data_IF_227313039694
#
_entry.id   IF_227313039694
#
_cell.length_a   1.000
_cell.length_b   1.000
_cell.length_c   1.000
_cell.angle_alpha   90.00
_cell.angle_beta   90.00
_cell.angle_gamma   90.00
#
_symmetry.space_group_name_H-M   'P 1'
#
loop_
_entity.id
_entity.type
_entity.pdbx_description
1 polymer ?
#
# COMPACT_ATOMS: atom_id res chain seq x y z
N UNK A 1 -13.09 13.86 -52.44
CA UNK A 1 -13.69 15.02 -52.16
C UNK A 1 -12.98 15.40 -51.19
N UNK A 2 -13.30 16.72 -50.91
CA UNK A 2 -12.88 17.30 -49.52
C UNK A 2 -13.92 17.54 -48.97
N UNK A 3 -13.63 16.93 -47.36
CA UNK A 3 -14.50 16.55 -46.50
C UNK A 3 -14.69 18.23 -45.66
N UNK A 4 -16.09 18.49 -45.63
CA UNK A 4 -16.44 19.59 -45.25
C UNK A 4 -15.70 19.59 -43.28
N UNK A 5 -15.25 20.80 -43.03
CA UNK A 5 -14.47 20.75 -41.12
C UNK A 5 -15.01 21.82 -40.41
N UNK A 6 -15.71 20.70 -39.57
CA UNK A 6 -16.26 21.64 -38.47
C UNK A 6 -15.63 21.43 -37.16
N UNK A 7 -15.52 22.30 -36.27
CA UNK A 7 -14.93 22.71 -35.13
C UNK A 7 -16.37 22.14 -34.04
N UNK A 8 -15.94 21.71 -32.86
CA UNK A 8 -17.32 21.51 -31.69
C UNK A 8 -15.80 22.12 -30.72
N UNK A 9 -16.58 22.84 -30.25
CA UNK A 9 -15.97 23.55 -28.80
C UNK A 9 -16.36 22.37 -27.73
N UNK A 10 -15.65 22.17 -26.66
CA UNK A 10 -16.34 21.37 -25.42
C UNK A 10 -15.49 21.37 -24.35
N UNK A 11 -16.47 21.62 -22.88
CA UNK A 11 -15.85 22.15 -21.94
C UNK A 11 -14.86 21.15 -21.33
N UNK A 12 -13.78 20.96 -21.02
CA UNK A 12 -12.67 19.89 -20.32
C UNK A 12 -13.23 19.40 -18.99
N UNK A 13 -13.89 18.39 -18.87
CA UNK A 13 -14.04 18.01 -17.65
C UNK A 13 -13.54 16.61 -17.18
N UNK A 14 -12.87 16.32 -18.06
CA UNK A 14 -11.49 15.34 -17.90
C UNK A 14 -11.87 13.70 -19.02
N UNK A 15 -12.24 12.33 -18.66
CA UNK A 15 -11.98 11.40 -19.57
C UNK A 15 -13.66 11.56 -20.30
N UNK A 16 -14.84 12.10 -19.45
CA UNK A 16 -16.05 12.25 -20.11
C UNK A 16 -15.72 13.12 -21.06
N UNK A 17 -15.30 14.00 -21.67
CA UNK A 17 -14.72 15.04 -22.22
C UNK A 17 -14.57 14.26 -23.94
N UNK A 18 -13.24 13.24 -23.26
CA UNK A 18 -13.06 12.18 -24.33
C UNK A 18 -14.18 11.42 -25.03
N UNK A 19 -14.67 10.88 -24.10
CA UNK A 19 -15.75 9.77 -24.37
C UNK A 19 -16.75 10.51 -25.10
N UNK A 20 -17.69 11.60 -24.84
CA UNK A 20 -18.29 12.42 -25.73
C UNK A 20 -17.91 12.69 -27.20
N UNK A 21 -16.13 13.12 -27.22
CA UNK A 21 -15.93 13.79 -28.56
C UNK A 21 -15.96 12.30 -29.21
N UNK A 22 -15.71 10.93 -28.58
CA UNK A 22 -15.58 10.01 -29.81
C UNK A 22 -16.67 10.00 -30.10
N UNK A 23 -18.06 9.86 -29.13
CA UNK A 23 -19.55 9.20 -29.79
C UNK A 23 -19.76 10.64 -30.41
N UNK A 24 -19.34 11.74 -30.18
CA UNK A 24 -19.76 13.05 -31.23
C UNK A 24 -19.29 12.31 -33.06
N UNK A 25 -18.07 11.60 -33.02
CA UNK A 25 -17.41 12.08 -34.18
C UNK A 25 -17.87 10.64 -34.85
N UNK A 26 -18.32 9.53 -33.84
CA UNK A 26 -19.20 8.17 -34.17
C UNK A 26 -20.43 8.61 -34.79
N UNK A 27 -21.61 9.34 -34.08
CA UNK A 27 -22.67 10.28 -34.42
C UNK A 27 -22.61 11.09 -35.97
N UNK A 28 -21.14 11.70 -35.74
CA UNK A 28 -21.24 12.04 -37.40
C UNK A 28 -21.21 11.48 -38.34
N UNK A 29 -20.01 10.21 -38.04
CA UNK A 29 -19.77 9.51 -39.32
C UNK A 29 -21.07 8.60 -39.91
N UNK A 30 -21.93 8.49 -39.05
CA UNK A 30 -23.34 7.90 -39.35
C UNK A 30 -24.30 8.89 -40.13
N UNK A 31 -24.45 9.70 -39.89
CA UNK A 31 -25.58 11.02 -40.19
C UNK A 31 -24.86 11.46 -41.17
N UNK A 32 -23.54 12.15 -41.40
CA UNK A 32 -22.74 13.42 -42.60
C UNK A 32 -21.46 12.57 -42.80
N UNK A 33 -20.87 11.64 -43.43
CA UNK A 33 -19.95 11.00 -43.65
C UNK A 33 -18.88 12.24 -44.13
N UNK A 34 -19.34 12.84 -45.61
CA UNK A 34 -19.15 14.26 -45.78
C UNK A 34 -18.58 14.98 -44.78
N UNK A 35 -19.21 15.13 -43.81
CA UNK A 35 -18.28 16.32 -42.63
C UNK A 35 -17.36 15.41 -41.57
N UNK A 36 -16.54 16.01 -41.53
CA UNK A 36 -15.14 15.81 -40.64
C UNK A 36 -15.49 17.20 -38.96
N UNK A 37 -16.06 16.15 -38.31
CA UNK A 37 -16.33 17.16 -37.15
C UNK A 37 -14.88 16.51 -36.48
N UNK A 38 -14.26 17.70 -35.49
CA UNK A 38 -13.09 17.68 -34.59
C UNK A 38 -13.50 18.36 -33.85
N UNK A 39 -13.54 17.33 -32.14
CA UNK A 39 -14.10 18.54 -30.96
C UNK A 39 -12.31 18.95 -30.56
N UNK A 40 -12.85 20.11 -30.25
CA UNK A 40 -12.03 20.79 -29.57
C UNK A 40 -11.72 21.08 -28.08
N UNK A 41 -11.55 20.86 -26.59
CA UNK A 41 -11.36 20.93 -25.63
C UNK A 41 -11.19 22.12 -24.90
N UNK A 42 -11.80 22.87 -24.68
CA UNK A 42 -11.04 24.50 -24.44
C UNK A 42 -11.08 24.06 -22.68
N UNK A 43 -10.34 25.19 -21.82
CA UNK A 43 -8.97 24.90 -22.27
C UNK A 43 -7.87 23.71 -21.06
N UNK A 44 -7.06 23.41 -21.62
CA UNK A 44 -6.79 22.53 -20.68
C UNK A 44 -6.43 22.98 -19.09
N UNK A 45 -7.20 22.34 -18.19
CA UNK A 45 -7.67 23.11 -16.93
C UNK A 45 -6.36 23.53 -15.96
N UNK A 46 -5.62 23.15 -16.38
CA UNK A 46 -3.82 23.32 -15.75
C UNK A 46 -3.10 22.63 -16.12
N UNK A 47 -2.01 23.38 -16.34
CA UNK A 47 -0.64 22.91 -17.11
C UNK A 47 -0.17 21.57 -16.02
N UNK A 48 -0.39 21.13 -14.70
CA UNK A 48 -0.50 19.90 -13.81
C UNK A 48 -1.47 18.92 -14.83
N UNK A 49 -1.95 19.15 -15.53
CA UNK A 49 -2.80 18.35 -16.68
C UNK A 49 -1.78 17.45 -17.49
N UNK A 50 -0.72 18.28 -18.01
CA UNK A 50 0.23 17.94 -18.62
C UNK A 50 1.59 17.10 -18.13
N UNK A 51 1.57 17.57 -17.36
CA UNK A 51 2.80 16.69 -16.29
C UNK A 51 2.32 16.33 -15.34
N UNK A 52 2.40 15.18 -14.30
CA UNK A 52 2.51 14.57 -13.73
C UNK A 52 3.14 15.18 -12.50
N UNK A 53 2.67 15.81 -11.33
CA UNK A 53 3.78 16.50 -10.50
C UNK A 53 4.36 16.22 -9.88
N UNK A 54 4.33 14.71 -9.62
CA UNK A 54 5.03 14.03 -8.76
C UNK A 54 5.47 12.63 -9.52
N UNK A 55 7.01 11.77 -9.33
CA UNK A 55 7.38 10.98 -10.06
C UNK A 55 6.09 9.50 -9.71
N UNK A 56 6.22 8.77 -10.00
CA UNK A 56 5.55 7.59 -9.74
C UNK A 56 6.31 7.07 -9.01
N UNK A 57 5.80 6.78 -7.70
CA UNK A 57 6.32 5.83 -6.61
C UNK A 57 6.51 4.38 -6.49
N UNK A 58 7.57 3.99 -6.71
CA UNK A 58 7.70 2.25 -6.15
C UNK A 58 7.18 1.65 -5.73
N UNK A 59 7.09 0.26 -6.13
CA UNK A 59 5.39 -0.48 -5.50
C UNK A 59 5.98 -0.41 -3.72
N UNK A 60 7.27 -1.08 -3.35
CA UNK A 60 7.95 -0.97 -2.03
C UNK A 60 7.81 0.29 -0.87
N UNK A 61 7.55 1.45 -2.02
CA UNK A 61 7.54 2.87 -1.38
C UNK A 61 6.25 3.20 -1.16
N UNK A 62 5.23 2.57 -1.56
CA UNK A 62 3.82 2.91 -1.54
C UNK A 62 2.85 2.58 -0.40
N UNK A 63 2.46 3.59 0.49
CA UNK A 63 1.55 3.40 1.59
C UNK A 63 -0.09 4.01 1.23
N UNK A 64 -0.97 3.62 2.23
CA UNK A 64 -2.17 3.74 2.00
C UNK A 64 -2.56 3.15 1.01
N UNK A 65 -2.44 2.01 0.68
CA UNK A 65 -2.61 0.23 0.36
C UNK A 65 -3.23 -0.84 0.85
N UNK A 66 -4.29 -1.22 0.10
CA UNK A 66 -4.44 -2.65 0.28
C UNK A 66 -3.73 -3.75 -0.56
N UNK A 67 -3.15 -4.21 -0.27
CA UNK A 67 -1.63 -5.28 -1.25
C UNK A 67 -2.81 -7.26 -0.74
N UNK A 68 -2.23 -8.32 -1.66
CA UNK A 68 -1.92 -9.45 -1.37
C UNK A 68 -0.63 -9.85 -1.76
N UNK A 69 -0.65 -11.34 -1.18
CA UNK A 69 0.58 -11.56 -1.04
C UNK A 69 0.09 -13.60 -1.65
N UNK A 70 0.90 -13.98 -2.07
CA UNK A 70 0.59 -15.65 -2.01
C UNK A 70 1.76 -16.51 -1.53
N UNK A 71 1.41 -17.54 -1.32
CA UNK A 71 2.12 -18.43 -1.12
C UNK A 71 2.82 -18.91 -2.76
N UNK A 72 4.09 -19.57 -2.08
CA UNK A 72 4.65 -19.89 -3.36
C UNK A 72 4.32 -21.71 -3.72
N UNK A 73 4.47 -22.03 -1.76
CA UNK A 73 3.71 -23.60 -2.12
C UNK A 73 2.86 -24.06 -1.98
N UNK A 74 1.26 -23.11 -1.82
CA UNK A 74 0.09 -23.35 -1.85
C UNK A 74 -0.72 -22.00 -2.41
N UNK A 75 -1.87 -22.69 -3.03
CA UNK A 75 -3.12 -21.80 -3.23
C UNK A 75 -3.30 -20.67 -2.19
N UNK A 76 -3.10 -20.33 -1.00
CA UNK A 76 -3.33 -19.41 -0.51
C UNK A 76 -2.85 -18.11 -0.16
N UNK A 77 -4.05 -17.10 -0.71
CA UNK A 77 -3.34 -15.66 -0.57
C UNK A 77 -3.04 -15.17 1.31
N UNK A 78 -2.79 -14.02 1.33
CA UNK A 78 -2.86 -13.32 2.35
C UNK A 78 -3.76 -11.69 1.68
N UNK A 79 -4.44 -11.05 2.30
CA UNK A 79 -4.66 -9.76 2.33
C UNK A 79 -4.71 -8.83 3.79
N UNK A 80 -3.60 -7.97 3.07
CA UNK A 80 -3.37 -6.94 4.03
C UNK A 80 -3.73 -5.20 3.78
N UNK A 81 -3.51 -4.99 5.11
CA UNK A 81 -3.28 -3.01 4.27
C UNK A 81 -2.13 -2.78 5.20
N UNK A 82 -1.69 -1.26 4.40
CA UNK A 82 -0.73 -0.56 5.03
C UNK A 82 -0.86 0.83 5.03
N UNK A 83 -0.86 1.31 6.34
CA UNK A 83 -0.85 2.89 6.06
C UNK A 83 1.04 3.42 6.12
N UNK A 84 1.92 2.67 6.28
CA UNK A 84 3.17 2.50 6.28
C UNK A 84 3.42 2.26 4.50
N UNK A 85 5.15 2.24 4.92
CA UNK A 85 5.69 1.75 3.16
C UNK A 85 5.22 0.54 3.30
N UNK A 86 4.84 -0.30 1.99
CA UNK A 86 4.68 -1.45 1.70
C UNK A 86 6.30 -2.61 2.24
N UNK A 87 7.23 -1.97 2.38
CA UNK A 87 8.56 -2.78 2.25
C UNK A 87 8.40 -2.62 3.61
N UNK A 88 8.57 -1.47 4.42
CA UNK A 88 8.41 -1.86 5.91
C UNK A 88 7.38 -3.14 6.16
N UNK A 89 6.14 -2.65 6.08
CA UNK A 89 5.24 -3.21 6.20
C UNK A 89 5.28 -5.17 6.36
N UNK A 90 6.01 -5.47 5.21
CA UNK A 90 7.11 -7.01 4.43
C UNK A 90 7.73 -7.23 5.76
N UNK A 91 8.57 -6.64 6.30
CA UNK A 91 9.71 -6.83 6.93
C UNK A 91 9.16 -7.07 8.22
N UNK A 92 8.28 -6.29 8.88
CA UNK A 92 7.14 -6.51 10.00
C UNK A 92 6.88 -7.97 10.08
N UNK A 93 6.55 -8.91 8.95
CA UNK A 93 5.80 -10.01 8.66
C UNK A 93 7.11 -11.37 8.44
N UNK A 94 8.28 -10.71 8.39
CA UNK A 94 9.42 -11.45 7.86
C UNK A 94 10.04 -11.73 6.76
N UNK A 95 9.87 -10.59 6.20
CA UNK A 95 10.34 -10.21 4.63
C UNK A 95 11.94 -10.00 4.49
N UNK A 96 12.72 -10.58 4.38
CA UNK A 96 14.43 -10.44 4.67
C UNK A 96 14.61 -8.98 4.06
N UNK A 97 15.48 -8.18 4.48
CA UNK A 97 15.80 -6.80 4.88
C UNK A 97 16.49 -6.96 2.93
N UNK A 98 16.13 -5.99 2.48
CA UNK A 98 16.93 -5.83 0.99
C UNK A 98 18.00 -5.56 1.37
N UNK A 99 18.96 -6.09 0.69
CA UNK A 99 20.16 -4.99 1.06
C UNK A 99 20.20 -3.66 0.76
N UNK A 100 20.72 -2.78 2.00
CA UNK A 100 20.76 -1.13 1.66
C UNK A 100 21.87 -1.59 0.48
N UNK A 101 21.14 -0.60 -0.43
CA UNK A 101 21.81 -0.08 -1.95
C UNK A 101 23.27 0.34 -1.35
N UNK A 102 24.64 -0.07 -1.64
CA UNK A 102 25.94 0.30 -1.21
C UNK A 102 26.08 2.01 -1.09
N UNK A 103 25.96 2.25 0.01
CA UNK A 103 25.88 3.51 0.42
C UNK A 103 26.54 4.53 -1.03
N UNK A 104 26.20 5.03 -1.28
CA UNK A 104 26.18 5.85 -2.87
C UNK A 104 28.28 5.97 -2.72
N UNK A 105 28.60 5.75 -3.91
CA UNK A 105 30.21 5.39 -3.72
C UNK A 105 30.33 7.22 -3.36
N UNK A 106 31.04 6.81 -1.72
CA UNK A 106 31.86 7.96 -1.00
C UNK A 106 32.20 8.86 -2.43
N UNK A 107 31.60 9.83 -2.97
CA UNK A 107 32.08 10.94 -3.21
C UNK A 107 32.70 11.45 -2.17
N UNK A 108 34.52 11.35 -2.62
CA UNK A 108 35.24 11.54 -1.54
C UNK A 108 35.33 12.91 -1.71
N UNK A 109 34.78 13.35 -0.02
CA UNK A 109 34.50 14.65 0.35
C UNK A 109 36.32 15.33 0.04
N UNK A 110 36.31 16.36 -0.87
CA UNK A 110 37.45 17.30 -0.33
C UNK A 110 37.80 17.21 0.64
N UNK A 111 38.95 17.09 1.38
CA UNK A 111 39.35 17.40 2.66
C UNK A 111 39.53 18.70 3.12
N UNK A 112 37.87 19.14 3.69
CA UNK A 112 37.42 20.36 3.63
C UNK A 112 37.80 20.50 5.69
N UNK A 113 39.02 21.11 5.38
CA UNK A 113 39.14 21.21 6.48
C UNK A 113 38.61 22.03 7.76
N UNK A 114 37.79 21.08 8.64
CA UNK A 114 36.93 21.76 9.10
C UNK A 114 36.82 22.59 10.01
N UNK A 115 38.09 23.27 10.79
CA UNK A 115 38.30 24.13 11.80
C UNK A 115 38.10 25.73 10.92
N UNK A 116 38.04 25.43 9.46
CA UNK A 116 37.92 27.02 8.56
C UNK A 116 36.18 27.17 8.51
N UNK A 117 35.11 26.17 8.92
CA UNK A 117 34.22 26.39 8.94
C UNK A 117 33.35 27.29 10.07
N UNK A 118 32.93 28.65 9.78
CA UNK A 118 32.05 28.98 10.74
C UNK A 118 30.67 28.28 11.94
N UNK A 119 31.17 27.31 11.40
CA UNK A 119 29.61 26.29 11.77
C UNK A 119 30.10 25.45 12.96
N UNK A 120 31.27 25.16 13.17
CA UNK A 120 32.35 24.24 13.61
C UNK A 120 32.12 24.20 14.80
N UNK A 121 31.92 25.18 15.67
CA UNK A 121 32.11 25.23 17.47
C UNK A 121 30.85 24.56 18.01
N UNK A 122 29.42 24.81 17.51
CA UNK A 122 28.06 23.55 17.73
C UNK A 122 28.19 22.07 17.69
N UNK A 123 29.04 21.87 17.12
CA UNK A 123 30.08 20.40 16.61
C UNK A 123 30.45 19.95 17.05
N UNK A 124 31.57 20.63 17.56
CA UNK A 124 32.89 20.00 18.91
C UNK A 124 32.56 19.81 20.03
N UNK A 125 31.08 20.10 20.01
CA UNK A 125 30.72 20.05 22.02
C UNK A 125 29.45 18.71 21.80
N UNK A 126 29.49 17.88 20.72
CA UNK A 126 28.44 16.68 19.94
C UNK A 126 29.39 15.58 19.36
N UNK A 127 30.57 15.46 19.40
CA UNK A 127 31.51 15.08 18.53
C UNK A 127 31.65 13.18 19.73
N UNK A 128 31.35 13.14 21.01
CA UNK A 128 31.83 12.25 21.59
C UNK A 128 30.65 11.66 21.97
N UNK A 129 29.31 11.36 21.43
CA UNK A 129 28.35 10.29 22.18
C UNK A 129 28.62 9.14 22.07
N UNK A 130 29.16 8.62 22.92
CA UNK A 130 29.52 6.96 23.17
C UNK A 130 28.13 6.75 22.70
N UNK A 131 27.81 6.02 22.20
CA UNK A 131 26.86 5.12 22.20
C UNK A 131 26.73 4.07 22.93
N UNK A 132 26.04 4.04 24.17
CA UNK A 132 26.07 2.09 24.92
C UNK A 132 26.35 0.96 23.78
N UNK A 133 27.30 0.54 24.23
CA UNK A 133 27.70 -0.72 23.47
C UNK A 133 26.89 -1.65 24.05
N UNK A 134 25.78 -2.52 23.28
CA UNK A 134 24.83 -2.88 23.53
C UNK A 134 25.23 -4.33 23.49
N UNK A 135 25.58 -4.71 25.01
CA UNK A 135 26.09 -6.15 25.51
C UNK A 135 25.34 -7.92 25.26
N UNK A 136 26.00 -8.44 24.77
CA UNK A 136 25.59 -9.28 24.48
C UNK A 136 23.99 -9.78 24.97
N UNK A 137 23.78 -9.95 26.18
CA UNK A 137 22.22 -10.16 27.15
C UNK A 137 21.18 -9.35 26.10
N UNK A 138 21.68 -7.97 25.83
CA UNK A 138 20.69 -7.03 25.45
C UNK A 138 20.56 -7.72 24.35
N UNK A 139 21.33 -7.76 23.24
CA UNK A 139 20.97 -8.78 22.07
C UNK A 139 20.40 -9.58 21.67
N UNK A 140 20.35 -10.50 22.57
CA UNK A 140 19.29 -11.55 22.61
C UNK A 140 18.01 -11.68 22.76
N UNK A 141 18.14 -10.82 24.39
CA UNK A 141 16.58 -10.15 24.95
C UNK A 141 16.11 -8.78 23.97
N UNK A 142 16.42 -9.28 23.22
CA UNK A 142 16.09 -7.67 21.90
C UNK A 142 15.36 -9.00 20.55
N UNK A 143 16.10 -9.90 20.33
CA UNK A 143 15.98 -11.01 19.26
C UNK A 143 14.74 -11.76 19.49
N UNK A 144 14.96 -12.05 20.80
CA UNK A 144 13.42 -12.67 21.04
C UNK A 144 12.70 -12.16 20.92
N UNK A 145 12.30 -11.05 21.88
CA UNK A 145 11.28 -9.98 21.50
C UNK A 145 10.40 -9.83 20.09
N UNK A 146 11.56 -9.76 19.39
CA UNK A 146 11.27 -9.60 17.90
C UNK A 146 10.40 -11.19 17.11
N UNK A 147 11.52 -12.29 17.67
CA UNK A 147 10.48 -13.50 17.10
C UNK A 147 8.92 -13.66 17.51
N UNK A 148 8.87 -12.90 18.87
CA UNK A 148 7.67 -13.51 19.66
C UNK A 148 6.51 -12.18 18.62
N UNK A 149 7.10 -11.42 18.36
CA UNK A 149 6.25 -10.36 17.68
C UNK A 149 5.96 -10.63 16.42
N UNK A 150 6.87 -11.82 15.59
CA UNK A 150 6.82 -12.15 14.13
C UNK A 150 6.21 -13.09 14.39
N UNK A 151 6.07 -14.22 15.33
CA UNK A 151 4.92 -15.16 15.60
C UNK A 151 3.26 -14.71 15.53
N UNK A 152 3.22 -13.38 15.80
CA UNK A 152 1.51 -12.79 15.77
C UNK A 152 1.34 -12.31 14.57
N UNK A 153 2.41 -12.78 13.49
CA UNK A 153 2.22 -12.70 11.86
C UNK A 153 1.31 -13.63 11.27
N UNK A 154 0.14 -13.37 10.26
CA UNK A 154 -0.48 -14.62 10.02
C UNK A 154 0.48 -15.67 8.87
N UNK A 155 1.04 -14.98 8.02
CA UNK A 155 2.39 -14.89 7.02
C UNK A 155 3.12 -15.64 7.52
N UNK A 156 4.19 -15.12 8.80
CA UNK A 156 4.98 -15.95 9.41
C UNK A 156 5.29 -16.80 10.16
N UNK A 157 3.50 -17.12 10.70
CA UNK A 157 3.21 -18.69 11.55
C UNK A 157 2.91 -20.00 10.28
N UNK A 158 2.44 -19.54 9.35
CA UNK A 158 2.06 -20.01 8.27
C UNK A 158 3.18 -20.57 7.21
N UNK A 159 4.39 -19.52 7.09
CA UNK A 159 5.78 -19.64 6.99
C UNK A 159 6.65 -21.12 7.59
N UNK A 160 6.33 -20.93 8.75
CA UNK A 160 6.72 -21.82 10.25
C UNK A 160 5.91 -23.02 10.25
N UNK A 161 5.04 -23.23 10.20
CA UNK A 161 4.06 -24.15 10.49
C UNK A 161 4.33 -25.48 9.53
N UNK A 162 4.30 -24.70 7.91
CA UNK A 162 3.64 -25.52 7.20
C UNK A 162 5.16 -25.43 6.31
N UNK A 163 6.58 -24.61 6.36
CA UNK A 163 8.13 -24.51 6.23
C UNK A 163 7.78 -24.41 4.54
N UNK A 164 6.36 -23.84 4.20
CA UNK A 164 6.41 -22.73 2.87
C UNK A 164 6.96 -21.57 2.50
N UNK A 165 7.74 -21.01 1.50
CA UNK A 165 7.88 -19.90 0.82
C UNK A 165 7.15 -18.52 0.63
N UNK A 166 6.92 -18.05 1.60
CA UNK A 166 5.92 -16.49 1.18
C UNK A 166 6.77 -15.47 -0.03
N UNK A 167 6.07 -15.74 -1.39
CA UNK A 167 6.48 -14.93 -2.11
C UNK A 167 6.13 -13.13 -1.67
N UNK A 168 7.28 -12.81 -1.43
CA UNK A 168 7.80 -11.31 -1.27
C UNK A 168 8.05 -10.22 -2.57
N UNK A 169 8.12 -10.88 -3.88
CA UNK A 169 8.44 -10.48 -4.51
C UNK A 169 7.34 -9.90 -5.81
N UNK A 170 6.31 -10.79 -5.60
CA UNK A 170 5.04 -11.04 -6.39
C UNK A 170 4.13 -10.81 -5.75
N UNK A 171 3.70 -9.50 -4.86
CA UNK A 171 2.50 -9.51 -3.89
C UNK A 171 2.05 -8.10 -5.24
N UNK A 172 1.00 -8.22 -4.89
CA UNK A 172 -0.22 -7.49 -5.39
C UNK A 172 -1.30 -6.10 -5.04
N UNK A 173 -1.04 -4.81 -5.30
CA UNK A 173 -1.97 -4.14 -4.78
C UNK A 173 -3.03 -4.06 -5.41
N UNK A 174 -3.91 -4.15 -4.79
CA UNK A 174 -5.03 -4.53 -4.84
C UNK A 174 -5.70 -3.34 -4.82
N UNK A 175 -5.79 -2.34 -3.78
CA UNK A 175 -6.56 -1.25 -3.64
C UNK A 175 -5.67 0.29 -3.29
N UNK A 176 -6.17 1.45 -3.16
CA UNK A 176 -5.42 2.44 -2.47
C UNK A 176 -6.61 3.43 -2.57
N UNK A 177 -6.03 4.07 -1.33
CA UNK A 177 -7.01 4.63 -0.24
C UNK A 177 -6.01 5.88 0.50
N UNK A 178 -6.15 7.52 0.73
CA UNK A 178 -6.25 8.40 1.52
C UNK A 178 -6.64 7.97 2.78
N UNK A 179 -7.64 8.09 2.87
CA UNK A 179 -8.85 7.96 4.36
C UNK A 179 -8.53 6.58 4.98
N UNK A 180 -8.06 6.27 6.07
CA UNK A 180 -7.83 5.15 7.21
C UNK A 180 -9.02 4.33 7.18
N UNK A 181 -10.30 4.98 7.50
CA UNK A 181 -11.14 4.23 7.42
C UNK A 181 -11.87 3.46 6.07
N UNK A 182 -11.62 4.12 4.67
CA UNK A 182 -11.83 3.45 3.93
C UNK A 182 -11.15 2.90 3.55
N UNK A 183 -9.95 2.63 3.72
CA UNK A 183 -9.14 1.67 3.61
C UNK A 183 -9.20 0.83 4.19
N UNK A 184 -9.98 0.55 5.22
CA UNK A 184 -10.59 -0.87 6.38
C UNK A 184 -11.44 -1.52 5.34
N UNK A 185 -12.47 -0.33 4.83
CA UNK A 185 -13.38 -0.90 4.34
C UNK A 185 -13.14 -1.60 3.07
N UNK A 186 -12.12 -1.14 1.97
CA UNK A 186 -11.48 -1.94 1.34
C UNK A 186 -11.01 -3.16 1.20
N UNK A 187 -10.08 -3.28 2.69
CA UNK A 187 -9.43 -4.59 2.45
C UNK A 187 -10.33 -5.49 3.13
N UNK A 188 -11.91 -5.19 4.22
CA UNK A 188 -12.85 -5.91 4.46
C UNK A 188 -13.67 -6.59 3.31
N UNK A 189 -13.70 -5.82 2.51
CA UNK A 189 -14.37 -5.81 1.19
C UNK A 189 -13.77 -7.27 0.24
N UNK A 190 -11.89 -6.88 -0.24
CA UNK A 190 -11.27 -7.96 -0.65
C UNK A 190 -11.45 -8.85 0.42
N UNK A 191 -10.56 -9.20 1.57
CA UNK A 191 -11.29 -10.67 2.09
C UNK A 191 -12.15 -11.48 1.78
N UNK A 192 -13.91 -10.60 1.94
CA UNK A 192 -14.77 -11.24 1.40
C UNK A 192 -14.26 -11.71 0.74
N UNK A 193 -14.44 -11.01 -0.42
CA UNK A 193 -14.86 -11.48 -1.95
C UNK A 193 -13.69 -12.22 -2.16
N UNK A 194 -12.64 -12.36 -1.83
CA UNK A 194 -11.55 -13.74 -2.16
C UNK A 194 -11.60 -14.62 -1.27
N UNK A 195 -12.19 -14.52 -0.03
CA UNK A 195 -12.50 -15.71 0.92
C UNK A 195 -10.84 -16.62 0.95
N UNK A 196 -9.98 -15.51 1.23
CA UNK A 196 -8.40 -16.05 1.93
C UNK A 196 -8.28 -16.68 2.89
N UNK A 197 -7.84 -17.92 2.86
CA UNK A 197 -7.91 -18.90 4.36
C UNK A 197 -6.64 -18.47 5.29
N UNK A 198 -5.61 -17.48 4.91
CA UNK A 198 -4.36 -17.38 5.51
C UNK A 198 -4.76 -15.92 6.40
N UNK A 199 -5.94 -14.74 6.06
CA UNK A 199 -6.09 -14.07 6.93
C UNK A 199 -6.87 -14.87 8.33
N UNK A 200 -6.57 -14.04 9.51
CA UNK A 200 -6.87 -14.51 11.25
C UNK A 200 -8.18 -13.72 11.02
N UNK A 201 -8.44 -12.73 10.62
CA UNK A 201 -10.17 -12.10 10.85
C UNK A 201 -10.64 -12.01 9.39
N UNK A 202 -12.14 -11.95 9.07
CA UNK A 202 -12.53 -12.19 8.56
C UNK A 202 -12.64 -10.91 7.63
N UNK A 203 -12.87 -10.01 8.75
CA UNK A 203 -12.60 -8.12 8.13
C UNK A 203 -11.76 -7.34 9.28
N UNK A 204 -11.75 -6.28 8.82
CA UNK A 204 -11.44 -5.18 9.34
C UNK A 204 -12.18 -4.12 10.27
N UNK A 205 -13.36 -4.24 9.64
CA UNK A 205 -14.59 -3.42 9.52
C UNK A 205 -16.04 -4.08 9.46
N UNK A 206 -16.87 -4.47 10.40
CA UNK A 206 -17.81 -4.87 10.42
C UNK A 206 -18.48 -4.35 9.27
N UNK A 207 -18.76 -4.81 7.79
CA UNK A 207 -19.65 -4.31 7.31
C UNK A 207 -20.82 -5.29 7.42
N UNK A 208 -21.70 -3.81 7.85
CA UNK A 208 -23.23 -4.32 8.32
C UNK A 208 -24.37 -3.37 7.02
N UNK A 209 -24.93 -4.44 6.40
CA UNK A 209 -25.83 -4.18 5.81
C UNK A 209 -27.18 -3.83 6.61
N UNK A 210 -27.71 -2.48 6.87
CA UNK A 210 -29.29 -2.86 7.48
C UNK A 210 -30.26 -2.91 6.64
N UNK A 211 -31.04 -3.59 6.27
CA UNK A 211 -32.05 -3.61 5.58
C UNK A 211 -32.88 -3.02 6.10
N UNK A 212 -33.72 -2.32 6.67
CA UNK A 212 -34.52 -1.62 7.11
C UNK A 212 -33.83 -0.16 7.98
N UNK A 213 -32.66 0.18 7.51
CA UNK A 213 -32.21 1.43 7.50
C UNK A 213 -31.06 1.50 8.91
N UNK A 214 -30.62 3.08 8.86
CA UNK A 214 -29.74 3.27 10.06
C UNK A 214 -30.50 3.05 11.58
N UNK A 215 -30.24 2.21 11.61
CA UNK A 215 -30.97 2.13 13.40
C UNK A 215 -29.35 3.38 13.94
N UNK A 216 -30.93 3.97 14.89
CA UNK A 216 -29.62 4.95 15.75
C UNK A 216 -28.92 4.75 16.54
N UNK A 217 -28.89 2.91 17.40
CA UNK A 217 -28.20 2.50 18.30
C UNK A 217 -26.74 1.94 17.26
N UNK A 218 -25.45 2.39 17.85
CA UNK A 218 -24.29 1.75 16.93
C UNK A 218 -24.01 0.22 17.35
N UNK A 219 -24.26 -0.80 16.23
CA UNK A 219 -23.71 -2.10 16.59
C UNK A 219 -22.61 -2.03 17.02
N UNK A 220 -22.54 -3.24 18.29
CA UNK A 220 -21.37 -3.49 19.31
C UNK A 220 -21.07 -4.78 19.04
N UNK A 221 -19.61 -4.93 18.31
CA UNK A 221 -19.68 -6.03 17.62
C UNK A 221 -18.90 -7.04 18.97
N UNK A 222 -19.58 -7.96 19.81
CA UNK A 222 -19.08 -9.09 20.79
C UNK A 222 -18.15 -9.96 19.99
N UNK A 223 -16.39 -9.63 20.23
CA UNK A 223 -15.36 -10.07 19.92
C UNK A 223 -15.58 -11.55 20.92
N UNK A 224 -15.25 -12.34 20.09
CA UNK A 224 -15.62 -14.13 20.96
C UNK A 224 -14.56 -13.95 21.29
N UNK A 225 -14.34 -14.24 22.54
CA UNK A 225 -12.80 -14.43 23.36
C UNK A 225 -12.76 -15.85 23.23
N UNK A 226 -11.77 -16.50 22.83
CA UNK A 226 -11.32 -17.85 22.31
C UNK A 226 -11.52 -18.72 23.35
N UNK A 227 -12.60 -19.27 23.06
CA UNK A 227 -12.87 -20.65 24.69
C UNK A 227 -11.07 -21.33 24.81
N UNK A 228 -11.16 -20.94 25.93
CA UNK A 228 -10.22 -21.87 26.75
C UNK A 228 -10.57 -23.33 26.93
N UNK A 229 -9.71 -24.00 25.77
CA UNK A 229 -10.16 -25.73 25.84
C UNK A 229 -9.16 -25.84 27.50
N UNK A 230 -9.65 -26.34 28.33
CA UNK A 230 -9.43 -26.60 29.81
C UNK A 230 -8.38 -28.11 29.25
N UNK A 231 -7.48 -28.23 29.74
CA UNK A 231 -6.87 -29.71 29.64
C UNK A 231 -8.05 -30.94 30.26
N UNK A 232 -8.19 -31.92 29.39
CA UNK A 232 -8.67 -33.04 30.18
C UNK A 232 -7.86 -33.71 31.42
N UNK A 233 -8.63 -33.77 32.18
CA UNK A 233 -7.96 -34.55 34.06
C UNK A 233 -8.33 -35.89 33.20
N UNK A 234 -7.19 -36.51 33.33
CA UNK A 234 -7.04 -38.17 33.52
C UNK A 234 -8.06 -38.71 34.74
N UNK A 235 -9.15 -39.19 34.05
CA UNK A 235 -9.81 -40.24 34.85
C UNK A 235 -9.16 -41.24 35.68
N UNK A 236 -9.78 -40.86 37.17
CA UNK A 236 -9.27 -42.38 37.82
C UNK A 236 -10.15 -44.00 37.69
#
# INVERSE_FOLDING_TARGET
MKKEQVFIDLPFIGIETKMLGKKIIDLAKYIRPDLHIQPIPRPPPAITTFFPQKDKINKNAQSNIVYSISCSDCDVGYIGKTIRQASRRHQEHGAPQQPKAPSTPQIATPDLNIQSLRRSDRLRSKLNVNYCQDDNECIAKSQEKNDDKLMKSALYKHQMNMNHTINWNDWKIISKDCKKYRLLVRESLQILHKKTILNRTMCSVPLVVYPEGLQISKPTVKIKLGTIIKPRTPGK
#
